data_IF_314352746054
#
_entry.id   IF_314352746054
#
_cell.length_a   1.000
_cell.length_b   1.000
_cell.length_c   1.000
_cell.angle_alpha   90.00
_cell.angle_beta   90.00
_cell.angle_gamma   90.00
#
_symmetry.space_group_name_H-M   'P 1'
#
loop_
_entity.id
_entity.type
_entity.pdbx_description
1 polymer ?
#
# COMPACT_ATOMS: atom_id res chain seq x y z
N UNK A 1 -4.78 -2.81 -5.52
CA UNK A 1 -4.91 -3.28 -4.18
C UNK A 1 -5.61 -4.13 -3.43
N UNK A 2 -5.36 -5.45 -3.36
CA UNK A 2 -6.20 -6.83 -2.74
C UNK A 2 -6.60 -6.09 -1.55
N UNK A 3 -6.04 -5.42 -0.52
CA UNK A 3 -6.85 -4.83 0.89
C UNK A 3 -8.03 -4.10 0.22
N UNK A 4 -8.34 -3.67 1.50
CA UNK A 4 -9.83 -2.66 1.18
C UNK A 4 -9.64 -0.96 0.71
N UNK A 5 -8.41 -0.66 0.84
CA UNK A 5 -7.89 0.73 0.58
C UNK A 5 -6.63 0.99 -0.45
N UNK A 6 -6.51 1.75 -1.21
CA UNK A 6 -5.02 2.53 -1.12
C UNK A 6 -4.66 3.80 -0.57
N UNK A 7 -5.11 3.76 1.07
CA UNK A 7 -4.74 4.95 1.54
C UNK A 7 -3.45 4.06 2.04
N UNK A 8 -2.54 5.41 2.65
CA UNK A 8 -1.31 4.83 2.75
C UNK A 8 -0.35 5.24 1.48
N UNK A 9 -0.69 4.58 0.26
CA UNK A 9 0.50 3.76 -0.74
C UNK A 9 0.98 4.98 -1.61
N UNK A 10 -0.31 6.36 -1.58
CA UNK A 10 0.20 7.69 -2.10
C UNK A 10 0.99 8.40 -1.33
N UNK A 11 1.82 7.68 -0.05
CA UNK A 11 3.14 8.41 0.47
C UNK A 11 4.19 7.59 -0.47
N UNK A 12 4.10 6.75 -1.27
CA UNK A 12 5.38 6.37 -1.95
C UNK A 12 4.81 6.55 -3.76
N UNK A 13 3.90 6.47 -3.53
CA UNK A 13 3.09 6.49 -5.40
C UNK A 13 2.31 7.82 -5.54
N UNK A 14 2.29 8.62 -6.56
CA UNK A 14 1.43 10.08 -6.84
C UNK A 14 0.63 9.79 -7.28
N UNK A 15 -0.85 9.58 -6.42
CA UNK A 15 -2.20 9.72 -6.98
C UNK A 15 -2.58 10.49 -8.04
N UNK A 16 -2.13 11.26 -8.23
CA UNK A 16 -2.43 12.60 -9.17
C UNK A 16 -1.37 12.37 -10.67
N UNK A 17 -0.81 11.32 -10.69
CA UNK A 17 -0.04 11.17 -12.47
C UNK A 17 -1.36 10.09 -12.61
N UNK A 18 -1.82 10.86 -13.70
CA UNK A 18 -3.08 10.62 -14.90
C UNK A 18 -2.67 10.18 -16.03
N UNK A 19 -1.96 9.36 -16.08
CA UNK A 19 -2.04 8.46 -17.74
C UNK A 19 -2.50 8.35 -18.51
N UNK A 20 -3.44 8.59 -18.01
CA UNK A 20 -4.92 8.05 -18.66
C UNK A 20 -6.09 9.10 -19.05
N UNK A 21 -5.44 10.13 -18.99
CA UNK A 21 -6.21 11.33 -18.82
C UNK A 21 -7.01 12.34 -17.36
N UNK A 22 -7.36 13.33 -17.46
CA UNK A 22 -7.85 14.10 -16.33
C UNK A 22 -8.99 14.23 -15.85
N UNK A 23 -9.90 13.48 -16.77
CA UNK A 23 -11.12 12.86 -16.17
C UNK A 23 -11.42 11.78 -15.03
N UNK A 24 -10.84 11.30 -14.76
CA UNK A 24 -10.62 10.21 -13.30
C UNK A 24 -10.15 10.80 -12.75
N UNK A 25 -10.72 10.60 -11.39
CA UNK A 25 -10.81 11.19 -9.92
C UNK A 25 -10.08 9.38 -9.48
N UNK A 26 -8.99 10.06 -8.15
CA UNK A 26 -8.22 9.21 -7.63
C UNK A 26 -9.35 7.93 -7.04
N UNK A 27 -9.42 6.84 -7.43
CA UNK A 27 -9.99 5.47 -6.95
C UNK A 27 -8.80 5.09 -5.13
N UNK A 28 -9.72 5.10 -4.02
CA UNK A 28 -9.39 5.04 -3.04
C UNK A 28 -9.37 3.55 -2.32
N UNK A 29 -10.69 3.23 -3.24
CA UNK A 29 -10.99 1.68 -3.03
C UNK A 29 -9.79 0.70 -3.69
N UNK A 30 -9.88 -0.16 -2.62
CA UNK A 30 -9.23 -1.77 -2.81
C UNK A 30 -10.45 -2.42 -3.18
N UNK A 31 -9.83 -4.16 -3.48
CA UNK A 31 -10.63 -4.61 -3.82
C UNK A 31 -11.64 -5.58 -2.94
N UNK A 32 -10.76 -5.27 -1.59
CA UNK A 32 -11.38 -5.42 -0.67
C UNK A 32 -11.54 -7.12 -0.76
N UNK A 33 -10.73 -8.34 -1.27
CA UNK A 33 -10.32 -9.14 -0.84
C UNK A 33 -9.81 -9.96 0.28
N UNK A 34 -8.92 -9.03 0.87
CA UNK A 34 -8.39 -8.91 2.41
C UNK A 34 -9.04 -7.91 2.97
N UNK A 35 -9.23 -8.62 4.39
CA UNK A 35 -9.22 -7.18 5.46
C UNK A 35 -8.86 -6.47 6.08
N UNK A 36 -7.29 -6.60 5.66
CA UNK A 36 -5.94 -5.53 5.63
C UNK A 36 -5.26 -5.56 4.52
N UNK A 37 -4.17 -4.26 5.00
CA UNK A 37 -3.32 -3.49 3.23
C UNK A 37 -2.05 -4.54 3.93
N UNK A 38 -1.43 -4.93 2.31
CA UNK A 38 -0.36 -5.55 2.16
C UNK A 38 0.25 -3.84 2.21
N UNK A 39 1.43 -4.21 2.87
CA UNK A 39 2.30 -3.19 2.43
C UNK A 39 4.19 -4.19 2.24
N UNK A 40 4.58 -4.69 0.98
CA UNK A 40 5.79 -5.00 0.48
C UNK A 40 6.96 -3.99 0.90
N UNK A 41 8.31 -4.58 0.48
CA UNK A 41 9.25 -3.62 0.24
C UNK A 41 9.73 -3.47 2.25
N UNK A 42 9.03 -3.72 3.07
CA UNK A 42 9.42 -3.77 4.24
C UNK A 42 10.40 -3.76 5.12
N UNK A 43 11.57 -3.30 5.33
CA UNK A 43 12.63 -3.58 6.16
C UNK A 43 13.75 -4.35 4.77
N UNK A 44 13.64 -4.44 3.64
CA UNK A 44 14.03 -4.89 2.29
C UNK A 44 15.22 -4.08 1.99
N UNK A 45 16.05 -4.04 1.26
CA UNK A 45 17.29 -4.05 0.38
C UNK A 45 16.57 -3.39 -0.52
N UNK A 46 15.60 -2.69 -0.83
CA UNK A 46 15.15 -2.08 -1.71
C UNK A 46 15.14 -0.32 -1.84
N UNK A 47 14.88 0.32 -3.01
CA UNK A 47 15.20 2.07 -2.57
C UNK A 47 13.95 2.62 -2.25
N UNK A 48 12.50 1.83 -1.71
CA UNK A 48 11.57 2.36 -1.60
C UNK A 48 11.61 1.90 0.31
N UNK A 49 12.16 1.25 1.02
CA UNK A 49 12.24 0.27 2.25
C UNK A 49 11.91 1.84 2.97
N UNK A 50 12.95 2.98 2.52
CA UNK A 50 12.48 4.02 3.45
C UNK A 50 11.41 4.57 3.95
N UNK A 51 11.23 4.94 2.67
CA UNK A 51 9.45 5.22 2.29
C UNK A 51 8.26 4.66 2.91
N UNK A 52 8.63 3.56 2.66
CA UNK A 52 7.72 1.95 3.46
C UNK A 52 7.66 2.64 4.60
N UNK A 53 8.58 2.65 5.43
CA UNK A 53 8.26 3.06 6.78
C UNK A 53 7.02 4.36 7.38
N UNK A 54 6.90 5.08 6.61
CA UNK A 54 6.12 6.15 6.45
C UNK A 54 5.04 6.05 6.32
N UNK A 55 4.81 5.03 5.60
CA UNK A 55 3.39 3.62 5.06
C UNK A 55 2.93 2.90 6.31
N UNK A 56 4.04 2.52 6.92
CA UNK A 56 3.48 1.39 7.71
C UNK A 56 3.30 2.77 9.16
N UNK A 57 3.79 3.43 8.95
CA UNK A 57 3.54 4.77 9.97
C UNK A 57 2.16 5.52 10.23
N UNK A 58 2.20 5.55 9.16
CA UNK A 58 0.57 6.46 8.79
C UNK A 58 -0.46 5.43 8.79
N UNK A 59 -0.37 3.99 8.66
CA UNK A 59 -1.30 2.73 8.67
C UNK A 59 -1.45 2.96 10.32
N UNK A 60 -0.48 2.62 11.63
CA UNK A 60 -0.34 2.35 12.86
C UNK A 60 -1.43 4.11 13.09
N UNK A 61 -0.77 5.38 12.50
CA UNK A 61 -1.63 6.33 13.42
C UNK A 61 -3.43 6.13 12.85
N UNK A 62 -3.48 5.68 11.63
CA UNK A 62 -4.81 5.79 11.60
C UNK A 62 -5.66 4.67 11.81
N UNK A 63 -4.85 3.49 13.08
CA UNK A 63 -5.65 2.29 13.27
C UNK A 63 -6.12 1.44 12.23
N UNK A 64 -5.47 1.30 11.21
CA UNK A 64 -5.35 0.37 9.97
C UNK A 64 -4.90 -1.16 10.21
N UNK A 65 -5.74 -2.12 9.83
CA UNK A 65 -5.16 -3.06 10.07
C UNK A 65 -4.35 -3.35 8.82
N UNK A 66 -2.89 -4.20 8.84
CA UNK A 66 -1.92 -4.46 7.96
C UNK A 66 -0.93 -5.20 8.41
N UNK A 67 -0.51 -5.79 7.31
CA UNK A 67 0.56 -6.96 7.39
C UNK A 67 2.07 -6.50 6.51
N UNK A 68 2.82 -6.60 6.78
CA UNK A 68 4.53 -6.01 6.21
C UNK A 68 5.02 -7.67 5.98
N UNK A 69 5.75 -7.42 4.63
CA UNK A 69 6.23 -8.20 4.08
C UNK A 69 7.87 -8.13 3.39
N UNK A 70 8.43 -8.62 3.58
CA UNK A 70 9.50 -8.43 3.03
C UNK A 70 10.19 -9.13 1.43
N UNK A 71 11.14 -8.40 1.06
CA UNK A 71 11.12 -8.99 -0.43
C UNK A 71 11.74 -10.31 -0.70
N UNK A 72 10.99 -11.31 -1.10
CA UNK A 72 11.14 -12.59 -1.05
C UNK A 72 10.03 -13.38 -0.34
N UNK A 73 9.01 -12.90 0.59
CA UNK A 73 8.62 -12.85 1.65
C UNK A 73 6.89 -12.93 0.85
N UNK A 74 6.01 -14.51 0.91
CA UNK A 74 4.89 -14.65 0.50
C UNK A 74 4.01 -14.87 1.68
N UNK A 75 3.04 -14.69 0.83
CA UNK A 75 1.12 -14.64 1.33
C UNK A 75 0.35 -15.85 1.08
N UNK A 76 0.32 -16.68 1.38
CA UNK A 76 -0.32 -17.91 0.87
C UNK A 76 -2.05 -18.15 1.92
N UNK A 77 -2.96 -18.34 0.85
CA UNK A 77 -4.48 -18.12 1.38
C UNK A 77 -4.93 -19.33 0.69
N UNK A 78 -5.82 -20.47 1.75
CA UNK A 78 -6.46 -21.13 1.30
C UNK A 78 -7.73 -21.51 1.30
#
# INVERSE_FOLDING_TARGET
MLGPTLKGIHLVDDPYEKPYGEQHDVIWDGLGILDYVIVPHYKSEHFESEAIEEVVQYLIENKMFFITLRDGEILVIE
#
